data_IF_800651674170
#
_entry.id   IF_800651674170
#
_cell.length_a   1.000
_cell.length_b   1.000
_cell.length_c   1.000
_cell.angle_alpha   90.00
_cell.angle_beta   90.00
_cell.angle_gamma   90.00
#
_symmetry.space_group_name_H-M   'P 1'
#
loop_
_entity.id
_entity.type
_entity.pdbx_description
1 polymer ?
#
# COMPACT_ATOMS: atom_id res chain seq x y z
N UNK A 1 23.63 1.85 3.19
CA UNK A 1 23.29 3.22 2.33
C UNK A 1 25.03 3.39 2.53
N UNK A 2 25.52 4.01 1.63
CA UNK A 2 27.18 5.00 1.52
C UNK A 2 26.71 6.05 1.93
N UNK A 3 27.76 7.24 2.64
CA UNK A 3 28.22 8.28 2.61
C UNK A 3 27.35 9.32 1.99
N UNK A 4 27.62 8.83 0.91
CA UNK A 4 27.34 9.90 -0.24
C UNK A 4 25.68 10.11 -0.50
N UNK A 5 25.22 9.02 -0.52
CA UNK A 5 23.82 8.71 -0.43
C UNK A 5 23.12 9.70 0.83
N UNK A 6 23.80 8.72 2.02
CA UNK A 6 23.07 9.59 3.11
C UNK A 6 23.36 10.84 3.06
N UNK A 7 24.43 11.22 2.96
CA UNK A 7 24.63 13.04 2.68
C UNK A 7 23.62 13.73 1.45
N UNK A 8 23.25 13.38 0.65
CA UNK A 8 22.15 13.66 -0.21
C UNK A 8 21.07 13.50 0.56
N UNK A 9 20.40 12.51 1.41
CA UNK A 9 19.25 12.70 2.09
C UNK A 9 19.39 13.18 2.96
N UNK A 10 20.07 14.06 3.15
CA UNK A 10 20.48 14.84 4.65
C UNK A 10 19.76 16.25 4.34
N UNK A 11 20.30 16.68 2.79
CA UNK A 11 19.79 17.91 2.21
C UNK A 11 18.41 18.07 1.33
N UNK A 12 17.81 16.90 1.62
CA UNK A 12 16.71 16.79 0.31
C UNK A 12 15.46 17.73 1.82
N UNK A 13 14.96 18.59 0.91
CA UNK A 13 13.95 19.65 1.99
C UNK A 13 12.59 19.32 1.61
N UNK A 14 11.85 17.96 0.61
CA UNK A 14 10.90 17.58 0.89
C UNK A 14 11.09 16.29 0.48
N UNK A 15 9.60 15.75 0.41
CA UNK A 15 9.67 13.97 0.28
C UNK A 15 9.82 13.45 -1.17
N UNK A 16 9.38 14.21 -2.31
CA UNK A 16 10.18 14.28 -3.37
C UNK A 16 11.18 14.28 -3.88
N UNK A 17 12.14 15.01 -2.94
CA UNK A 17 13.38 14.82 -3.02
C UNK A 17 13.98 13.80 -2.41
N UNK A 18 13.51 13.60 -1.30
CA UNK A 18 14.00 12.54 -1.05
C UNK A 18 14.02 10.87 -1.66
N UNK A 19 12.26 10.73 -2.15
CA UNK A 19 12.33 9.63 -3.15
C UNK A 19 13.36 9.73 -4.41
N UNK A 20 13.21 10.50 -4.81
CA UNK A 20 14.49 10.70 -6.11
C UNK A 20 15.79 10.37 -5.69
N UNK A 21 16.12 10.73 -4.63
CA UNK A 21 17.51 10.09 -3.94
C UNK A 21 17.17 9.14 -3.69
N UNK A 22 16.52 8.47 -3.16
CA UNK A 22 16.72 6.88 -2.34
C UNK A 22 16.33 5.97 -4.18
N UNK A 23 15.17 6.27 -5.01
CA UNK A 23 14.38 5.47 -5.59
C UNK A 23 14.81 5.82 -7.00
N UNK A 24 15.00 7.04 -7.37
CA UNK A 24 15.63 7.56 -8.42
C UNK A 24 14.31 8.36 -9.24
N UNK A 25 14.65 9.29 -9.96
CA UNK A 25 13.52 10.44 -10.56
C UNK A 25 12.34 9.72 -11.31
N UNK A 26 10.97 10.49 -11.22
CA UNK A 26 10.01 9.79 -12.07
C UNK A 26 10.41 9.90 -13.37
N UNK A 27 9.92 9.04 -13.96
CA UNK A 27 9.90 8.55 -15.24
C UNK A 27 11.18 7.66 -15.36
N UNK A 28 11.67 7.21 -14.47
CA UNK A 28 12.56 6.08 -14.51
C UNK A 28 12.09 4.56 -13.95
N UNK A 29 12.38 3.34 -14.46
CA UNK A 29 12.04 1.93 -14.32
C UNK A 29 12.22 2.14 -12.66
N UNK A 30 13.19 2.13 -12.14
CA UNK A 30 13.27 1.68 -10.73
C UNK A 30 12.21 2.98 -10.22
N UNK A 31 11.75 4.01 -10.33
CA UNK A 31 11.04 4.63 -9.39
C UNK A 31 9.59 4.47 -10.24
N UNK A 32 9.13 3.76 -10.79
CA UNK A 32 7.92 3.07 -11.18
C UNK A 32 7.69 1.71 -10.60
N UNK A 33 8.38 1.21 -10.69
CA UNK A 33 8.46 -0.20 -9.75
C UNK A 33 8.33 0.27 -8.07
N UNK A 34 8.92 1.31 -7.90
CA UNK A 34 8.84 1.76 -6.59
C UNK A 34 7.62 2.46 -5.72
N UNK A 35 7.08 3.25 -6.98
CA UNK A 35 5.66 3.67 -6.67
C UNK A 35 4.46 2.55 -6.45
N UNK A 36 4.55 1.77 -7.83
CA UNK A 36 3.77 0.56 -7.53
C UNK A 36 3.90 -0.11 -6.52
N UNK A 37 4.63 -0.25 -5.50
CA UNK A 37 5.30 -1.21 -4.36
C UNK A 37 4.59 -0.26 -3.45
N UNK A 38 5.04 0.94 -3.60
CA UNK A 38 4.38 2.11 -2.30
C UNK A 38 2.78 1.80 -2.19
N UNK A 39 2.08 2.04 -3.40
CA UNK A 39 0.92 2.01 -3.64
C UNK A 39 0.42 0.67 -2.98
N UNK A 40 0.96 -0.38 -3.14
CA UNK A 40 0.04 -1.68 -2.85
C UNK A 40 0.90 -1.75 -1.07
N UNK A 41 1.74 -1.22 -0.83
CA UNK A 41 1.79 -1.07 0.48
C UNK A 41 1.27 -0.19 1.51
N UNK A 42 0.95 0.77 0.96
CA UNK A 42 0.05 1.97 1.43
C UNK A 42 -2.23 1.31 1.83
N UNK A 43 -2.05 0.14 0.52
CA UNK A 43 -3.49 -0.25 0.12
C UNK A 43 -3.59 -1.01 1.81
N UNK A 44 -2.09 -1.88 1.67
CA UNK A 44 -2.54 -2.95 2.65
C UNK A 44 -2.25 -2.62 3.98
N UNK A 45 -1.74 -1.12 4.26
CA UNK A 45 -1.51 -0.79 5.65
C UNK A 45 -2.89 -0.11 6.08
N UNK A 46 -3.54 0.52 5.03
CA UNK A 46 -4.85 0.87 5.27
C UNK A 46 -6.20 0.01 5.80
N UNK A 47 -5.88 -1.06 5.04
CA UNK A 47 -6.62 -2.57 5.00
C UNK A 47 -6.67 -2.94 6.72
N UNK A 48 -5.60 -2.94 7.07
CA UNK A 48 -5.13 -3.66 8.55
C UNK A 48 -5.67 -2.59 9.15
N UNK A 49 -5.04 -1.43 9.17
CA UNK A 49 -6.04 -0.27 10.04
C UNK A 49 -7.73 -0.34 9.92
N UNK A 50 -7.81 -0.52 9.10
CA UNK A 50 -9.81 -0.35 8.89
C UNK A 50 -10.04 -1.74 9.67
N UNK A 51 -9.56 -2.75 9.28
CA UNK A 51 -9.70 -3.70 10.11
C UNK A 51 -9.47 -4.25 11.45
N UNK A 52 -8.54 -3.50 12.00
CA UNK A 52 -8.33 -3.48 13.47
C UNK A 52 -9.42 -2.86 14.19
N UNK A 53 -9.31 -1.75 13.54
CA UNK A 53 -10.81 -0.46 14.17
C UNK A 53 -11.49 -1.06 14.20
N UNK A 54 -12.50 -2.20 12.87
CA UNK A 54 -13.36 -2.67 13.01
C UNK A 54 -13.75 -4.11 14.08
N UNK A 55 -12.31 -4.29 14.44
CA UNK A 55 -12.47 -5.36 15.72
C UNK A 55 -12.28 -6.66 15.11
N UNK A 56 -11.64 -6.50 13.93
CA UNK A 56 -12.07 -8.29 12.94
C UNK A 56 -10.65 -8.85 12.86
N UNK A 57 -10.56 -10.17 13.25
CA UNK A 57 -9.39 -11.06 12.67
C UNK A 57 -9.33 -10.95 11.41
N UNK A 58 -8.07 -11.10 10.35
CA UNK A 58 -8.30 -11.92 8.87
C UNK A 58 -9.35 -12.81 8.99
N UNK A 59 -9.43 -13.50 9.17
CA UNK A 59 -10.15 -14.82 9.50
C UNK A 59 -11.60 -14.21 9.36
N UNK A 60 -11.83 -13.60 10.35
CA UNK A 60 -13.22 -13.24 10.19
C UNK A 60 -13.76 -12.39 9.14
N UNK A 61 -12.82 -11.35 9.03
CA UNK A 61 -12.79 -10.41 7.86
C UNK A 61 -12.89 -11.35 6.60
N UNK A 62 -11.86 -12.51 6.34
CA UNK A 62 -12.04 -13.07 5.29
C UNK A 62 -13.63 -14.07 5.08
N UNK A 63 -13.89 -14.67 6.08
CA UNK A 63 -15.47 -15.03 6.16
C UNK A 63 -16.60 -14.16 5.73
N UNK A 64 -16.13 -12.86 6.35
CA UNK A 64 -17.45 -12.08 6.21
C UNK A 64 -17.81 -11.35 4.75
N UNK A 65 -16.40 -11.12 3.80
CA UNK A 65 -16.28 -10.75 2.33
C UNK A 65 -16.20 -12.20 1.76
N UNK A 66 -16.25 -13.20 1.59
CA UNK A 66 -16.51 -14.48 1.33
C UNK A 66 -15.07 -14.99 0.23
N UNK A 67 -13.45 -14.72 1.17
CA UNK A 67 -12.62 -14.78 0.64
C UNK A 67 -11.58 -15.73 1.77
N UNK A 68 -10.53 -15.70 1.31
CA UNK A 68 -9.04 -16.90 2.20
C UNK A 68 -8.75 -15.68 2.99
N UNK A 69 -8.10 -16.02 4.39
CA UNK A 69 -7.36 -15.22 5.17
C UNK A 69 -6.45 -15.41 4.69
N UNK A 70 -5.56 -16.19 3.63
CA UNK A 70 -4.43 -16.09 3.15
C UNK A 70 -4.30 -14.41 2.23
N UNK A 71 -5.62 -14.50 1.54
CA UNK A 71 -5.55 -13.10 0.67
C UNK A 71 -5.60 -12.00 1.34
N UNK A 72 -6.26 -11.65 2.61
CA UNK A 72 -5.89 -10.96 3.12
C UNK A 72 -4.74 -10.45 3.83
N UNK A 73 -4.18 -11.34 4.50
CA UNK A 73 -3.06 -11.37 4.79
C UNK A 73 -1.93 -10.78 3.74
N UNK A 74 -1.88 -11.10 2.48
CA UNK A 74 -1.21 -11.07 1.18
C UNK A 74 -1.08 -9.65 1.13
N UNK A 75 -2.52 -9.13 0.78
CA UNK A 75 -2.95 -8.18 0.68
C UNK A 75 -2.17 -6.94 1.88
N UNK A 76 -2.38 -6.88 3.20
CA UNK A 76 -1.78 -6.37 4.28
C UNK A 76 -0.50 -6.50 4.54
N UNK A 77 0.31 -7.56 3.78
CA UNK A 77 1.44 -6.96 3.13
C UNK A 77 2.59 -6.86 2.64
N UNK A 78 1.85 -6.00 1.58
CA UNK A 78 1.83 -5.28 0.24
C UNK A 78 1.82 -5.84 -0.95
N UNK A 79 1.17 -7.04 -1.13
CA UNK A 79 1.88 -7.58 -2.27
C UNK A 79 0.68 -6.84 -3.07
N UNK A 80 1.41 -6.74 -4.77
CA UNK A 80 0.53 -5.78 -5.63
C UNK A 80 -0.58 -6.53 -6.64
N UNK A 81 -0.32 -8.22 -5.80
CA UNK A 81 -1.51 -8.50 -7.09
C UNK A 81 -2.85 -8.88 -6.84
N UNK A 82 -3.02 -7.81 -6.99
CA UNK A 82 -4.93 -7.67 -6.02
C UNK A 82 -5.47 -6.84 -7.49
N UNK A 83 -7.03 -7.14 -7.57
CA UNK A 83 -7.58 -6.66 -8.39
C UNK A 83 -8.27 -5.24 -7.59
N UNK A 84 -8.59 -4.41 -8.83
CA UNK A 84 -9.34 -2.88 -7.81
C UNK A 84 -10.73 -3.75 -7.27
N UNK A 85 -11.88 -4.48 -7.91
CA UNK A 85 -12.12 -5.43 -7.92
C UNK A 85 -12.36 -5.79 -6.38
N UNK A 86 -11.47 -6.60 -6.19
CA UNK A 86 -11.48 -7.54 -4.70
C UNK A 86 -11.25 -6.45 -3.42
N UNK A 87 -10.32 -5.09 -4.04
CA UNK A 87 -10.43 -4.24 -2.99
C UNK A 87 -11.37 -3.52 -2.49
N UNK A 88 -12.13 -3.17 -3.34
CA UNK A 88 -14.16 -2.63 -3.06
C UNK A 88 -14.90 -3.69 -2.53
N UNK A 89 -15.00 -4.76 -2.48
CA UNK A 89 -15.45 -5.87 -2.02
C UNK A 89 -15.34 -6.37 -0.39
N UNK A 90 -13.67 -6.31 -0.53
CA UNK A 90 -13.27 -5.86 0.92
C UNK A 90 -13.22 -5.09 2.03
N UNK A 91 -13.66 -3.75 1.72
CA UNK A 91 -13.39 -2.60 2.05
C UNK A 91 -15.73 -2.72 2.20
N UNK A 92 -16.18 -3.01 1.31
CA UNK A 92 -17.74 -3.14 1.35
C UNK A 92 -17.95 -4.21 2.15
N UNK A 93 -17.55 -5.52 2.56
CA UNK A 93 -17.33 -6.32 3.44
C UNK A 93 -17.53 -6.08 5.27
N UNK A 94 -16.79 -4.50 4.96
CA UNK A 94 -16.58 -3.68 6.71
C UNK A 94 -17.39 -2.79 6.76
N UNK A 95 -18.27 -2.50 5.77
CA UNK A 95 -19.36 -1.35 5.80
C UNK A 95 -18.74 -0.18 5.30
N UNK A 96 -17.50 0.09 4.52
CA UNK A 96 -16.96 0.93 4.20
C UNK A 96 -16.65 1.19 2.78
N UNK A 97 -16.70 2.16 2.42
CA UNK A 97 -17.08 2.74 0.79
C UNK A 97 -15.83 3.14 0.36
N UNK A 98 -15.12 2.78 -0.62
CA UNK A 98 -13.67 3.41 -1.51
C UNK A 98 -14.26 4.33 -2.48
N UNK A 99 -13.72 5.03 -2.53
CA UNK A 99 -13.69 6.59 -3.71
C UNK A 99 -12.39 6.40 -4.18
N UNK A 100 -12.49 6.26 -5.50
CA UNK A 100 -11.30 6.27 -6.71
C UNK A 100 -11.11 7.77 -6.96
N UNK A 101 -10.22 8.10 -7.23
CA UNK A 101 -10.01 9.78 -7.70
C UNK A 101 -8.82 10.09 -8.41
N UNK A 102 -9.36 10.50 -9.87
CA UNK A 102 -8.27 10.62 -10.88
C UNK A 102 -7.73 12.01 -10.78
N UNK A 103 -6.25 12.14 -10.95
CA UNK A 103 -5.85 14.07 -10.44
C UNK A 103 -5.15 14.10 -12.02
#
# INVERSE_FOLDING_TARGET
MNAQKKQELMQCTNFEQLLDVEYGQRGTTQREMFEADAEAFCIGEFLKEQRLQAGLTQKELAAQVGTRPNTISRIERGYSNVSLASIFQIFAGMGKKVAVTLL
#
